data_IF_390852325235
#
_entry.id   IF_390852325235
#
_cell.length_a   1.000
_cell.length_b   1.000
_cell.length_c   1.000
_cell.angle_alpha   90.00
_cell.angle_beta   90.00
_cell.angle_gamma   90.00
#
_symmetry.space_group_name_H-M   'P 1'
#
loop_
_entity.id
_entity.type
_entity.pdbx_description
1 polymer ?
#
# COMPACT_ATOMS: atom_id res chain seq x y z
N UNK A 1 -31.12 30.61 18.64
CA UNK A 1 -30.30 30.95 18.46
C UNK A 1 -30.43 32.15 17.30
N UNK A 2 -29.58 32.93 17.16
CA UNK A 2 -30.25 34.04 15.68
C UNK A 2 -29.98 33.14 14.41
N UNK A 3 -30.75 33.78 13.40
CA UNK A 3 -30.17 33.69 12.08
C UNK A 3 -29.01 33.67 11.59
N UNK A 4 -28.74 34.92 11.58
CA UNK A 4 -26.98 34.87 11.48
C UNK A 4 -25.77 33.83 12.42
N UNK A 5 -26.24 33.36 13.32
CA UNK A 5 -25.44 32.32 13.99
C UNK A 5 -25.55 30.85 13.33
N UNK A 6 -27.25 30.77 12.96
CA UNK A 6 -27.28 29.38 12.42
C UNK A 6 -26.88 29.34 11.06
N UNK A 7 -26.56 30.22 9.50
CA UNK A 7 -25.97 30.48 8.57
C UNK A 7 -24.54 30.36 9.25
N UNK A 8 -23.84 30.80 10.02
CA UNK A 8 -22.40 30.38 9.94
C UNK A 8 -21.79 29.21 10.89
N UNK A 9 -22.86 28.25 11.63
CA UNK A 9 -22.37 26.88 11.73
C UNK A 9 -22.56 26.24 10.66
N UNK A 10 -23.34 26.56 9.47
CA UNK A 10 -23.95 25.66 8.31
C UNK A 10 -22.34 26.35 7.45
N UNK A 11 -22.22 27.08 7.23
CA UNK A 11 -20.82 27.77 6.92
C UNK A 11 -19.40 26.93 6.77
N UNK A 12 -19.56 26.68 8.38
CA UNK A 12 -18.30 25.64 9.33
C UNK A 12 -18.19 24.22 8.85
N UNK A 13 -19.79 23.96 9.14
CA UNK A 13 -19.87 22.29 8.89
C UNK A 13 -19.65 22.24 7.41
N UNK A 14 -20.40 23.11 6.25
CA UNK A 14 -19.60 22.89 5.11
C UNK A 14 -18.51 23.00 4.88
N UNK A 15 -17.12 23.74 5.32
CA UNK A 15 -16.14 24.12 5.13
C UNK A 15 -15.25 22.71 5.64
N UNK A 16 -15.75 22.28 7.17
CA UNK A 16 -15.37 21.17 7.52
C UNK A 16 -15.58 19.92 6.67
N UNK A 17 -16.57 19.29 6.06
CA UNK A 17 -17.03 18.53 4.90
C UNK A 17 -15.96 18.51 3.95
N UNK A 18 -15.88 19.64 3.35
CA UNK A 18 -14.59 20.33 2.31
C UNK A 18 -13.50 19.64 2.43
N UNK A 19 -12.81 20.18 3.72
CA UNK A 19 -11.29 19.80 4.13
C UNK A 19 -11.08 18.14 4.57
N UNK A 20 -12.17 17.70 4.69
CA UNK A 20 -12.37 16.22 4.85
C UNK A 20 -12.44 15.48 3.58
N UNK A 21 -13.21 15.75 2.86
CA UNK A 21 -12.90 15.77 1.11
C UNK A 21 -11.62 15.49 0.65
N UNK A 22 -10.99 16.59 0.74
CA UNK A 22 -9.68 17.25 0.17
C UNK A 22 -8.88 16.12 0.89
N UNK A 23 -8.72 16.28 2.25
CA UNK A 23 -7.44 15.10 3.06
C UNK A 23 -8.13 13.98 2.47
N UNK A 24 -9.22 13.34 2.31
CA UNK A 24 -8.74 11.57 1.91
C UNK A 24 -8.57 11.23 0.47
N UNK A 25 -8.98 12.83 -0.50
CA UNK A 25 -8.30 12.91 -2.07
C UNK A 25 -6.82 12.97 -1.70
N UNK A 26 -6.69 13.58 -1.09
CA UNK A 26 -5.51 13.66 -0.77
C UNK A 26 -4.74 12.33 -0.57
N UNK A 27 -4.99 11.38 0.47
CA UNK A 27 -4.31 10.42 0.89
C UNK A 27 -4.92 9.31 -0.18
N UNK A 28 -5.90 9.22 -0.84
CA UNK A 28 -6.10 8.17 -1.53
C UNK A 28 -5.25 8.44 -2.87
N UNK A 29 -5.13 9.70 -3.32
CA UNK A 29 -4.00 9.61 -4.41
C UNK A 29 -2.45 9.15 -4.23
N UNK A 30 -2.16 9.74 -3.30
CA UNK A 30 -0.42 9.79 -2.73
C UNK A 30 -0.21 8.21 -1.84
N UNK A 31 -0.97 7.80 -0.96
CA UNK A 31 -0.93 6.95 0.04
C UNK A 31 -1.60 5.98 -0.15
N UNK A 32 -2.15 5.58 -0.88
CA UNK A 32 -3.11 4.10 -1.20
C UNK A 32 -2.00 3.40 -1.68
N UNK A 33 -2.22 2.19 -1.55
CA UNK A 33 -1.10 0.52 -1.41
C UNK A 33 -2.22 0.08 -2.67
N UNK A 34 -3.27 0.20 -3.39
CA UNK A 34 -4.03 -0.08 -4.29
C UNK A 34 -3.43 0.13 -5.62
N UNK A 35 -2.84 1.71 -5.54
CA UNK A 35 -2.92 2.34 -7.06
C UNK A 35 -0.73 2.90 -7.07
N UNK A 36 -0.26 1.81 -6.45
CA UNK A 36 0.83 1.27 -6.68
C UNK A 36 1.29 1.47 -8.08
N UNK A 37 2.46 2.00 -8.91
CA UNK A 37 2.09 1.53 -10.39
C UNK A 37 2.86 -0.26 -10.38
N UNK A 38 2.78 -0.61 -11.80
CA UNK A 38 2.87 -2.54 -11.53
C UNK A 38 4.16 -2.80 -11.58
N UNK A 39 4.94 -1.74 -12.34
CA UNK A 39 6.49 -2.78 -12.25
C UNK A 39 7.01 -3.62 -13.09
N UNK A 40 7.90 -3.69 -13.25
CA UNK A 40 8.67 -5.39 -13.89
C UNK A 40 8.77 -6.59 -13.53
N UNK A 41 7.99 -7.65 -13.62
CA UNK A 41 8.12 -8.55 -12.64
C UNK A 41 9.27 -9.63 -12.95
N UNK A 42 9.34 -9.90 -11.70
CA UNK A 42 11.20 -10.13 -11.42
C UNK A 42 10.45 -11.42 -10.73
N UNK A 43 10.26 -12.24 -9.77
CA UNK A 43 9.92 -13.45 -9.19
C UNK A 43 9.03 -13.77 -8.52
N UNK A 44 8.05 -15.05 -7.99
CA UNK A 44 7.58 -14.95 -7.30
C UNK A 44 7.74 -16.39 -6.27
N UNK A 45 7.20 -16.09 -4.93
CA UNK A 45 7.36 -17.44 -4.03
C UNK A 45 5.91 -17.76 -3.69
N UNK A 46 5.88 -19.04 -3.62
CA UNK A 46 5.07 -19.66 -2.86
C UNK A 46 5.30 -19.94 -0.98
N UNK A 47 4.19 -19.53 -0.02
CA UNK A 47 3.79 -19.94 1.31
C UNK A 47 4.06 -21.43 1.42
N UNK A 48 4.58 -21.79 2.39
CA UNK A 48 4.97 -23.52 2.93
C UNK A 48 3.68 -24.06 2.44
N UNK A 49 2.41 -24.07 2.71
CA UNK A 49 1.40 -24.39 2.68
C UNK A 49 0.69 -23.91 1.51
N UNK A 50 1.06 -22.97 0.20
CA UNK A 50 0.77 -23.07 -0.57
C UNK A 50 -0.42 -21.75 -0.84
N UNK A 51 -1.03 -21.34 0.18
CA UNK A 51 -2.08 -20.31 0.74
C UNK A 51 -1.88 -18.63 -0.25
N UNK A 52 -0.31 -19.40 0.14
CA UNK A 52 -0.34 -17.26 -0.54
C UNK A 52 0.53 -17.22 -1.40
N UNK A 53 0.92 -16.54 -2.19
CA UNK A 53 1.76 -16.56 -2.90
C UNK A 53 2.27 -14.46 -3.29
N UNK A 54 3.76 -14.50 -2.86
CA UNK A 54 4.47 -12.87 -2.58
C UNK A 54 5.32 -13.32 -4.30
N UNK A 55 4.12 -12.17 -5.11
CA UNK A 55 5.48 -11.45 -6.44
C UNK A 55 5.79 -10.16 -6.16
N UNK A 56 6.88 -9.84 -6.61
CA UNK A 56 7.96 -9.00 -6.50
C UNK A 56 8.30 -8.04 -7.73
N UNK A 57 8.31 -7.30 -7.97
CA UNK A 57 8.07 -6.44 -8.97
C UNK A 57 9.44 -5.20 -8.40
N UNK A 58 9.62 -4.68 -9.82
CA UNK A 58 10.25 -3.79 -9.56
C UNK A 58 9.98 -2.26 -10.34
N UNK A 59 9.66 -1.38 -9.79
CA UNK A 59 9.54 -0.04 -10.30
C UNK A 59 10.20 0.99 -10.64
N UNK A 60 10.87 0.97 -11.78
CA UNK A 60 11.72 2.09 -12.07
C UNK A 60 10.69 3.57 -12.66
N UNK A 61 11.30 4.27 -12.04
CA UNK A 61 10.74 5.96 -12.00
C UNK A 61 11.30 6.75 -13.41
N UNK A 62 11.97 5.87 -13.78
CA UNK A 62 13.02 7.09 -14.95
C UNK A 62 14.60 7.84 -14.61
N UNK A 63 15.02 8.49 -15.11
CA UNK A 63 16.54 8.81 -15.39
C UNK A 63 16.75 9.74 -13.73
N UNK A 64 15.58 10.37 -13.38
CA UNK A 64 16.27 10.83 -12.51
C UNK A 64 15.14 10.54 -10.72
N UNK A 65 14.73 9.24 -10.86
CA UNK A 65 13.54 8.68 -10.17
C UNK A 65 14.11 7.23 -9.33
N UNK A 66 15.13 7.10 -8.38
CA UNK A 66 15.41 5.83 -8.37
C UNK A 66 14.34 4.75 -8.03
N UNK A 67 14.51 3.44 -8.18
CA UNK A 67 13.45 2.41 -8.37
C UNK A 67 12.65 2.03 -7.12
N UNK A 68 11.71 1.56 -7.62
CA UNK A 68 11.30 0.92 -6.10
C UNK A 68 10.55 -0.32 -6.27
N UNK A 69 10.83 -1.32 -4.84
CA UNK A 69 9.99 -2.49 -5.33
C UNK A 69 8.85 -2.52 -4.72
N UNK A 70 7.85 -3.40 -5.06
CA UNK A 70 6.56 -4.03 -4.82
C UNK A 70 6.44 -5.29 -4.54
N UNK A 71 5.61 -5.72 -3.68
CA UNK A 71 5.51 -6.83 -3.34
C UNK A 71 3.55 -7.31 -3.19
N UNK A 72 3.21 -8.03 -3.90
CA UNK A 72 1.64 -8.07 -5.04
C UNK A 72 1.32 -9.52 -3.77
N UNK A 73 0.64 -9.61 -2.78
CA UNK A 73 0.38 -10.81 -2.19
C UNK A 73 -1.05 -11.54 -3.06
N UNK A 74 -1.06 -12.76 -3.58
CA UNK A 74 -1.83 -13.42 -4.42
C UNK A 74 -2.71 -14.46 -3.05
N UNK A 75 -3.83 -14.83 -2.83
CA UNK A 75 -4.57 -15.30 -2.26
C UNK A 75 -5.12 -16.26 -3.15
N UNK A 76 -4.40 -17.60 -2.99
CA UNK A 76 -4.64 -18.92 -3.96
C UNK A 76 -6.18 -19.10 -3.91
N UNK A 77 -6.88 -19.18 -3.15
CA UNK A 77 -7.85 -20.03 -2.67
C UNK A 77 -9.26 -19.17 -3.23
N UNK A 78 -8.55 -17.57 -2.71
CA UNK A 78 -9.75 -16.75 -3.37
C UNK A 78 -9.75 -15.77 -4.51
N UNK A 79 -8.17 -16.05 -5.43
CA UNK A 79 -7.99 -15.57 -6.48
C UNK A 79 -8.12 -13.77 -6.01
N UNK A 80 -7.52 -12.93 -4.60
CA UNK A 80 -7.77 -12.42 -4.19
C UNK A 80 -6.19 -11.33 -4.09
N UNK A 81 -6.11 -10.17 -4.77
CA UNK A 81 -4.70 -9.47 -4.73
C UNK A 81 -4.92 -8.46 -4.02
N UNK A 82 -3.55 -8.09 -3.34
CA UNK A 82 -3.24 -6.80 -2.79
C UNK A 82 -1.86 -6.99 -2.47
N UNK A 83 -1.17 -5.40 -2.89
CA UNK A 83 0.11 -4.88 -2.61
C UNK A 83 0.19 -4.84 -0.88
N UNK A 84 1.08 -5.64 -0.94
CA UNK A 84 1.82 -5.62 0.93
C UNK A 84 2.93 -5.01 1.38
N UNK A 85 3.58 -4.61 0.23
CA UNK A 85 4.68 -4.23 0.30
C UNK A 85 5.56 -3.15 -0.82
N UNK A 86 5.67 -1.82 -0.31
CA UNK A 86 6.31 -0.77 -0.71
C UNK A 86 7.10 -0.09 -0.67
N UNK A 87 8.89 -0.50 -1.05
CA UNK A 87 9.95 0.23 -0.69
C UNK A 87 10.81 1.03 -1.59
N UNK A 88 11.42 2.32 -0.97
CA UNK A 88 11.69 2.87 -2.37
C UNK A 88 13.40 3.11 -1.88
N UNK A 89 14.11 3.18 -3.30
CA UNK A 89 15.94 3.32 -3.38
C UNK A 89 15.99 1.83 -3.14
N UNK A 90 15.53 1.01 -3.59
CA UNK A 90 15.88 -0.39 -3.54
C UNK A 90 15.76 -1.59 -4.76
N UNK A 91 16.62 -2.28 -4.90
CA UNK A 91 16.47 -2.87 -6.06
C UNK A 91 16.38 -4.56 -5.14
N UNK A 92 16.65 -4.56 -4.45
CA UNK A 92 16.68 -5.97 -3.40
C UNK A 92 14.91 -6.41 -4.09
N UNK A 93 15.31 -7.98 -3.93
CA UNK A 93 13.86 -8.40 -3.95
C UNK A 93 13.81 -9.75 -2.69
N UNK A 94 14.68 -9.74 -2.37
CA UNK A 94 15.15 -11.13 -0.94
C UNK A 94 13.47 -11.37 -0.40
N UNK A 95 12.83 -11.99 -0.64
CA UNK A 95 11.52 -12.62 -0.14
C UNK A 95 11.91 -14.15 0.18
N UNK A 96 11.35 -14.30 2.04
CA UNK A 96 11.30 -15.37 2.51
C UNK A 96 10.28 -15.90 3.28
N UNK A 97 9.41 -16.74 3.42
CA UNK A 97 8.25 -16.88 4.09
C UNK A 97 9.01 -17.60 5.27
N UNK A 98 8.50 -17.23 6.31
CA UNK A 98 8.81 -17.37 7.72
C UNK A 98 8.30 -18.10 8.32
N UNK A 99 6.77 -18.30 7.94
CA UNK A 99 5.60 -19.43 8.81
C UNK A 99 4.76 -19.59 7.52
N UNK A 100 3.12 -20.12 7.62
CA UNK A 100 2.19 -19.98 6.74
C UNK A 100 1.69 -18.56 5.72
N UNK A 101 1.62 -17.81 7.30
CA UNK A 101 0.86 -16.20 6.95
C UNK A 101 2.24 -15.45 7.26
N UNK A 102 3.22 -15.70 7.62
CA UNK A 102 4.35 -14.39 8.03
C UNK A 102 5.36 -14.39 6.36
N UNK A 103 5.96 -13.16 6.08
CA UNK A 103 6.88 -12.93 5.05
C UNK A 103 8.03 -12.35 5.26
N UNK A 104 8.99 -12.13 5.20
CA UNK A 104 10.00 -11.17 5.61
C UNK A 104 10.60 -10.66 3.96
N UNK A 105 10.58 -9.73 3.87
CA UNK A 105 10.87 -9.10 2.65
C UNK A 105 11.65 -7.96 2.66
N UNK A 106 12.99 -8.19 2.25
CA UNK A 106 14.13 -7.26 2.57
C UNK A 106 14.37 -7.17 4.02
N UNK A 107 14.34 -8.23 4.86
CA UNK A 107 14.33 -7.88 6.22
C UNK A 107 13.17 -7.55 6.90
N UNK A 108 12.07 -6.79 6.32
CA UNK A 108 11.16 -6.31 6.78
C UNK A 108 9.85 -7.47 6.91
N UNK A 109 9.42 -8.07 8.17
CA UNK A 109 8.42 -8.83 8.44
C UNK A 109 7.00 -8.37 8.36
N UNK A 110 6.29 -9.35 7.87
CA UNK A 110 4.81 -8.92 7.38
C UNK A 110 3.84 -9.98 7.53
N UNK A 111 2.91 -9.88 8.65
CA UNK A 111 1.70 -11.02 8.57
C UNK A 111 0.45 -10.29 7.55
N UNK A 112 0.99 -11.14 6.42
CA UNK A 112 0.16 -11.43 5.20
C UNK A 112 -1.07 -10.92 5.60
N UNK A 113 -2.18 -11.78 6.46
CA UNK A 113 -3.73 -10.96 6.68
C UNK A 113 -3.58 -9.79 7.45
N UNK A 114 -2.86 -9.29 8.61
CA UNK A 114 -2.94 -8.17 9.06
C UNK A 114 -2.37 -7.34 8.93
N UNK A 115 -0.72 -7.20 7.86
CA UNK A 115 0.03 -6.23 7.93
C UNK A 115 0.05 -5.49 6.86
N UNK A 116 0.92 -4.72 6.18
CA UNK A 116 1.48 -4.48 5.04
C UNK A 116 2.72 -3.42 5.66
N UNK A 117 3.55 -3.31 4.77
CA UNK A 117 4.77 -2.39 4.64
C UNK A 117 4.81 -1.29 3.51
N UNK A 118 4.88 0.19 4.24
CA UNK A 118 4.90 1.21 2.99
C UNK A 118 5.85 2.01 3.65
N UNK A 119 7.00 2.09 3.06
CA UNK A 119 8.10 3.33 3.10
C UNK A 119 7.34 4.61 3.71
N UNK A 120 6.51 4.84 2.62
CA UNK A 120 5.79 6.55 3.28
C UNK A 120 5.30 6.37 4.37
N UNK A 121 5.18 5.47 5.03
CA UNK A 121 4.05 5.47 6.69
C UNK A 121 4.99 5.23 7.48
N UNK A 122 6.56 4.67 7.63
CA UNK A 122 7.34 5.27 8.58
C UNK A 122 7.48 6.19 9.51
#
# INVERSE_FOLDING_TARGET
>A
MSVKKKVLWSLLILILVFVGIIGYLYYFLFYSMSRLPEGDFIKQVDSPDKRHTIKMYIVYGGATVAPAVRGELITNKKETKKNIYWDYRTLDTNVKWLDNDTVSINGHEIDVEKELYDYRRK
#
